data_IF_662467403385
#
_entry.id   IF_662467403385
#
_cell.length_a   1.000
_cell.length_b   1.000
_cell.length_c   1.000
_cell.angle_alpha   90.00
_cell.angle_beta   90.00
_cell.angle_gamma   90.00
#
_symmetry.space_group_name_H-M   'P 1'
#
loop_
_entity.id
_entity.type
_entity.pdbx_description
1 polymer ?
#
# COMPACT_ATOMS: atom_id res chain seq x y z
N UNK A 1 0.51 -5.04 -28.69
CA UNK A 1 1.48 -5.89 -27.71
C UNK A 1 2.40 -4.65 -27.41
N UNK A 2 2.50 -4.22 -26.04
CA UNK A 2 3.67 -3.21 -25.72
C UNK A 2 4.81 -4.36 -24.84
N UNK A 3 5.76 -3.19 -24.67
CA UNK A 3 6.70 -3.97 -23.94
C UNK A 3 6.79 -4.41 -22.40
N UNK A 4 7.03 -5.66 -22.08
CA UNK A 4 7.58 -5.71 -20.75
C UNK A 4 8.26 -4.85 -19.91
N UNK A 5 9.02 -3.55 -20.70
CA UNK A 5 9.47 -2.96 -20.33
C UNK A 5 8.42 -1.69 -19.67
N UNK A 6 7.20 -1.74 -20.51
CA UNK A 6 6.38 -0.05 -20.24
C UNK A 6 5.76 -1.00 -18.93
N UNK A 7 5.29 -1.99 -18.68
CA UNK A 7 4.64 -2.32 -17.43
C UNK A 7 6.04 -1.84 -16.37
N UNK A 8 6.75 -2.55 -16.23
CA UNK A 8 8.07 -2.14 -15.17
C UNK A 8 8.45 -1.16 -14.95
N UNK A 9 8.22 -0.05 -16.24
CA UNK A 9 7.92 1.24 -15.71
C UNK A 9 6.91 1.62 -15.08
N UNK A 10 5.48 1.27 -15.31
CA UNK A 10 4.59 1.77 -14.69
C UNK A 10 4.63 1.65 -13.09
N UNK A 11 5.32 0.46 -12.77
CA UNK A 11 5.09 -0.48 -11.57
C UNK A 11 6.52 0.13 -10.77
N UNK A 12 7.75 0.56 -11.38
CA UNK A 12 8.37 1.42 -10.81
C UNK A 12 8.11 3.05 -9.96
N UNK A 13 7.47 3.18 -11.17
CA UNK A 13 6.60 4.96 -10.71
C UNK A 13 5.59 4.78 -9.46
N UNK A 14 4.78 3.68 -9.71
CA UNK A 14 4.24 3.47 -8.56
C UNK A 14 4.77 2.91 -7.18
N UNK A 15 5.45 2.32 -7.23
CA UNK A 15 6.46 2.02 -6.10
C UNK A 15 7.11 3.25 -5.53
N UNK A 16 7.95 4.20 -6.41
CA UNK A 16 8.55 5.38 -6.46
C UNK A 16 7.88 6.44 -5.85
N UNK A 17 6.78 6.50 -6.40
CA UNK A 17 5.38 7.66 -5.69
C UNK A 17 5.47 6.90 -4.04
N UNK A 18 5.53 6.29 -3.93
CA UNK A 18 5.12 5.49 -2.40
C UNK A 18 6.11 5.41 -1.95
N UNK A 19 7.25 5.19 -2.18
CA UNK A 19 8.87 4.84 -1.15
C UNK A 19 9.48 6.16 -1.38
N UNK A 20 9.93 6.92 -2.69
CA UNK A 20 10.42 8.03 -2.49
C UNK A 20 9.63 9.28 -2.29
N UNK A 21 8.49 9.00 -3.06
CA UNK A 21 7.93 10.58 -2.48
C UNK A 21 7.34 10.81 -1.27
N UNK A 22 6.33 10.05 -0.97
CA UNK A 22 5.50 9.78 -0.05
C UNK A 22 6.45 9.08 1.70
N UNK A 23 7.34 8.28 1.24
CA UNK A 23 7.97 7.31 2.36
C UNK A 23 9.11 8.17 2.66
N UNK A 24 9.77 8.81 1.92
CA UNK A 24 10.61 9.70 2.17
C UNK A 24 10.85 11.21 3.00
N UNK A 25 11.97 12.22 3.42
CA UNK A 25 11.80 13.19 3.66
C UNK A 25 11.36 14.22 2.67
N UNK A 26 11.49 13.93 1.73
CA UNK A 26 10.95 14.33 0.44
C UNK A 26 9.57 15.06 0.26
N UNK A 27 8.54 14.28 0.83
CA UNK A 27 7.12 14.84 1.09
C UNK A 27 7.42 15.74 2.19
N UNK A 28 8.09 15.87 3.03
CA UNK A 28 7.81 17.33 4.24
C UNK A 28 8.50 18.51 3.67
N UNK A 29 9.63 18.33 2.45
CA UNK A 29 10.15 19.77 1.57
C UNK A 29 8.80 20.19 0.91
N UNK A 30 8.23 18.58 0.15
CA UNK A 30 7.31 19.40 -0.66
C UNK A 30 6.47 20.20 -0.17
N UNK A 31 5.80 19.56 0.59
CA UNK A 31 4.15 19.86 1.73
C UNK A 31 4.41 21.31 2.24
N UNK A 32 6.19 21.29 2.63
CA UNK A 32 6.23 22.68 3.43
C UNK A 32 6.26 23.89 1.74
N UNK A 33 6.33 23.55 0.48
CA UNK A 33 6.01 24.71 -0.42
C UNK A 33 4.71 24.27 -1.35
N UNK A 34 4.28 23.45 -1.08
CA UNK A 34 3.05 23.15 -2.14
C UNK A 34 1.61 23.57 -0.53
N UNK A 35 2.26 22.94 0.08
CA UNK A 35 0.99 22.89 1.11
C UNK A 35 0.41 21.28 1.12
N UNK A 36 -0.59 20.69 2.31
CA UNK A 36 -0.68 19.24 2.56
C UNK A 36 -1.85 19.20 1.26
N UNK A 37 -3.29 20.08 1.43
CA UNK A 37 -4.31 19.68 0.56
C UNK A 37 -3.85 19.76 -0.93
N UNK A 38 -2.75 20.17 -1.45
CA UNK A 38 -2.15 20.15 -2.91
C UNK A 38 -1.45 18.87 -3.12
N UNK A 39 -0.75 18.94 -2.11
CA UNK A 39 0.22 17.89 -2.27
C UNK A 39 -0.47 16.73 -1.95
N UNK A 40 -1.50 16.18 -1.19
CA UNK A 40 -2.30 15.16 -1.53
C UNK A 40 -3.37 14.57 -2.67
N UNK A 41 -3.40 15.98 -3.61
CA UNK A 41 -4.56 15.61 -4.65
C UNK A 41 -3.83 15.46 -5.48
N UNK A 42 -2.38 16.18 -5.55
CA UNK A 42 -1.16 16.00 -6.78
C UNK A 42 -0.48 14.88 -6.64
N UNK A 43 -0.57 14.21 -5.70
CA UNK A 43 -0.24 12.74 -5.36
C UNK A 43 -1.09 11.43 -5.73
N UNK A 44 -2.20 11.80 -5.31
CA UNK A 44 -3.14 10.61 -5.37
C UNK A 44 -3.73 10.46 -6.71
N UNK A 45 -3.52 11.86 -7.80
CA UNK A 45 -3.60 11.67 -8.88
C UNK A 45 -2.27 10.81 -9.56
N UNK A 46 -1.15 11.31 -9.02
CA UNK A 46 0.08 10.59 -9.69
C UNK A 46 0.08 9.17 -9.47
N UNK A 47 -0.39 9.22 -8.42
CA UNK A 47 -0.74 7.17 -8.33
C UNK A 47 -1.70 6.32 -9.08
N UNK A 48 -3.12 7.02 -9.27
CA UNK A 48 -3.91 6.87 -9.80
C UNK A 48 -3.60 6.23 -11.73
N UNK A 49 -3.06 7.49 -12.38
CA UNK A 49 -1.97 7.63 -13.52
C UNK A 49 -1.32 6.27 -13.46
N UNK A 50 -0.47 6.05 -12.64
CA UNK A 50 0.35 5.14 -12.52
C UNK A 50 -0.79 3.85 -12.39
N UNK A 51 -1.18 3.70 -11.99
CA UNK A 51 -2.50 2.45 -11.57
C UNK A 51 -3.00 2.05 -12.43
N UNK A 52 -3.49 3.19 -13.86
CA UNK A 52 -4.31 3.11 -14.61
C UNK A 52 -3.27 2.68 -15.86
N UNK A 53 -2.49 3.39 -16.12
CA UNK A 53 -0.94 2.64 -16.77
C UNK A 53 -0.33 1.39 -16.54
N UNK A 54 -0.35 1.10 -15.15
CA UNK A 54 -0.17 -0.80 -15.03
C UNK A 54 -1.27 -1.64 -15.47
N UNK A 55 -2.13 -0.93 -15.23
CA UNK A 55 -3.56 -1.98 -15.89
C UNK A 55 -3.32 -1.75 -17.27
N UNK A 56 -3.17 -0.66 -17.88
CA UNK A 56 -3.54 -1.08 -19.51
C UNK A 56 -2.25 -1.46 -20.17
N UNK A 57 -0.71 -1.57 -19.75
CA UNK A 57 0.17 -1.91 -19.70
C UNK A 57 0.53 -3.54 -19.42
N UNK A 58 -0.47 -3.70 -18.33
CA UNK A 58 -0.38 -5.78 -18.45
C UNK A 58 -1.87 -5.86 -19.43
N UNK A 59 -2.83 -5.29 -19.14
CA UNK A 59 -3.10 -5.81 -20.65
C UNK A 59 -2.94 -6.11 -21.97
N UNK A 60 -2.23 -5.73 -22.07
CA UNK A 60 -1.36 -5.55 -23.54
C UNK A 60 0.13 -5.85 -23.41
N UNK A 61 0.52 -6.67 -22.16
CA UNK A 61 2.11 -6.79 -22.26
C UNK A 61 1.78 -8.67 -23.24
N UNK A 62 3.03 -9.25 -23.71
CA UNK A 62 3.14 -10.28 -24.06
C UNK A 62 3.31 -11.38 -22.66
N UNK A 63 2.08 -12.64 -23.38
CA UNK A 63 2.75 -13.59 -22.23
C UNK A 63 4.02 -14.45 -22.54
N UNK A 64 4.42 -14.29 -21.24
CA UNK A 64 5.73 -15.04 -21.49
C UNK A 64 5.78 -15.66 -20.19
N UNK A 65 5.69 -17.08 -20.35
CA UNK A 65 5.43 -18.13 -19.62
C UNK A 65 6.96 -18.17 -18.09
N UNK A 66 6.46 -18.00 -17.28
CA UNK A 66 7.02 -18.44 -16.36
C UNK A 66 7.66 -19.76 -15.15
N UNK A 67 6.79 -20.29 -14.89
CA UNK A 67 6.64 -21.46 -14.23
C UNK A 67 5.54 -22.09 -14.07
N UNK A 68 4.84 -21.48 -15.44
CA UNK A 68 3.31 -22.33 -16.05
C UNK A 68 1.80 -22.03 -14.93
N UNK A 69 0.86 -21.96 -15.14
CA UNK A 69 -0.19 -21.89 -14.27
C UNK A 69 0.11 -23.17 -13.18
N UNK A 70 0.05 -22.13 -11.56
CA UNK A 70 0.27 -23.08 -10.79
C UNK A 70 -0.99 -23.76 -10.07
N UNK A 71 -1.50 -24.94 -10.90
CA UNK A 71 -2.61 -25.18 -10.42
C UNK A 71 -3.11 -25.89 -9.19
N UNK A 72 -1.72 -26.65 -8.87
CA UNK A 72 -2.03 -27.77 -7.82
C UNK A 72 -1.54 -26.80 -5.97
N UNK A 73 -1.46 -24.82 -6.40
CA UNK A 73 -1.07 -23.99 -5.16
C UNK A 73 -3.19 -22.95 -5.82
N UNK A 74 -3.61 -23.60 -6.26
CA UNK A 74 -4.99 -23.25 -6.32
C UNK A 74 -5.94 -23.05 -4.63
N UNK A 75 -5.64 -24.06 -3.85
CA UNK A 75 -6.26 -24.52 -2.65
C UNK A 75 -5.37 -23.26 -2.02
N UNK A 76 -4.57 -22.88 -2.15
CA UNK A 76 -3.70 -22.13 -1.30
C UNK A 76 -4.11 -20.92 -1.69
N UNK A 77 -3.91 -20.37 -2.79
CA UNK A 77 -4.45 -19.06 -3.21
C UNK A 77 -5.85 -19.14 -3.20
N UNK A 78 -6.60 -19.62 -2.70
CA UNK A 78 -8.09 -19.62 -2.15
C UNK A 78 -8.11 -19.11 -1.08
N UNK A 79 -7.44 -19.61 0.08
CA UNK A 79 -7.34 -19.30 1.55
C UNK A 79 -6.65 -17.91 1.58
N UNK A 80 -5.89 -17.76 0.88
CA UNK A 80 -5.41 -16.25 0.50
C UNK A 80 -5.84 -15.13 0.54
N UNK A 81 -6.73 -15.38 -0.96
CA UNK A 81 -8.06 -14.27 -1.08
C UNK A 81 -9.26 -14.63 -0.04
N UNK A 82 -9.79 -15.44 0.51
CA UNK A 82 -10.33 -15.32 1.35
C UNK A 82 -9.97 -14.24 2.67
N UNK A 83 -8.67 -14.86 3.19
CA UNK A 83 -7.77 -13.84 4.31
C UNK A 83 -8.27 -12.04 3.57
N UNK A 84 -7.69 -11.98 1.93
CA UNK A 84 -7.68 -11.11 1.50
C UNK A 84 -9.13 -10.01 1.87
N UNK A 85 -10.23 -10.92 0.93
CA UNK A 85 -11.37 -10.26 1.52
C UNK A 85 -11.67 -9.53 2.58
N UNK A 86 -11.64 -10.83 3.59
CA UNK A 86 -11.85 -10.29 5.06
C UNK A 86 -10.99 -9.04 5.38
N UNK A 87 -9.67 -8.68 5.44
CA UNK A 87 -8.57 -7.75 5.34
C UNK A 87 -9.15 -6.16 4.23
N UNK A 88 -9.71 -6.35 3.59
CA UNK A 88 -10.15 -5.22 2.49
C UNK A 88 -11.70 -4.95 2.99
N UNK A 89 -12.68 -5.70 3.57
CA UNK A 89 -13.81 -5.59 4.23
C UNK A 89 -13.59 -4.75 5.67
N UNK A 90 -12.43 -4.94 6.11
CA UNK A 90 -12.29 -4.12 7.70
C UNK A 90 -11.35 -3.12 7.53
N UNK A 91 -10.66 -3.53 6.20
CA UNK A 91 -9.94 -2.16 5.89
C UNK A 91 -10.67 -0.74 5.91
N UNK A 92 -11.70 -1.23 4.96
CA UNK A 92 -12.79 -0.22 4.33
C UNK A 92 -14.15 0.07 4.76
N UNK A 93 -13.70 -0.94 6.17
CA UNK A 93 -15.43 -0.71 6.90
C UNK A 93 -15.46 -0.38 8.31
N UNK A 94 -14.04 -0.69 8.48
CA UNK A 94 -13.22 -0.02 9.90
C UNK A 94 -12.77 1.36 9.79
N UNK A 95 -13.52 2.14 11.09
CA UNK A 95 -13.42 3.68 10.64
C UNK A 95 -11.63 3.78 11.24
N UNK A 96 -11.24 3.68 9.95
CA UNK A 96 -9.62 3.29 10.45
C UNK A 96 -8.95 4.40 9.44
N UNK A 97 -7.55 4.74 10.43
CA UNK A 97 -7.18 5.98 10.47
C UNK A 97 -6.30 6.81 8.71
N UNK A 98 -6.52 5.54 7.67
CA UNK A 98 -5.55 6.17 6.26
C UNK A 98 -6.58 6.50 5.50
N UNK A 99 -7.80 6.32 5.31
CA UNK A 99 -8.19 6.84 3.78
C UNK A 99 -8.90 8.78 4.30
N UNK A 100 -9.35 9.10 5.07
CA UNK A 100 -10.48 10.09 5.26
C UNK A 100 -9.74 11.31 6.41
N UNK A 101 -8.83 10.97 6.84
CA UNK A 101 -7.91 11.35 8.44
C UNK A 101 -9.07 12.25 9.04
N UNK A 102 -10.29 11.54 9.13
CA UNK A 102 -11.87 11.75 10.04
C UNK A 102 -12.15 11.68 11.78
N UNK A 103 -11.08 11.03 12.13
CA UNK A 103 -11.29 10.50 13.17
C UNK A 103 -10.66 11.65 14.13
N UNK A 104 -11.60 12.19 15.35
CA UNK A 104 -10.86 13.06 16.39
C UNK A 104 -10.05 11.59 17.46
N UNK A 105 -9.09 12.06 18.23
CA UNK A 105 -8.95 11.68 19.42
C UNK A 105 -9.91 10.17 20.12
N UNK A 106 -10.87 10.61 20.16
CA UNK A 106 -11.67 9.98 21.15
C UNK A 106 -12.84 9.01 20.76
N UNK A 107 -12.52 8.67 19.12
CA UNK A 107 -13.39 7.85 18.11
C UNK A 107 -12.46 6.70 17.83
N UNK A 108 -11.22 6.93 18.55
CA UNK A 108 -10.29 5.51 18.13
C UNK A 108 -10.72 4.28 19.01
N UNK A 109 -12.50 2.90 18.66
CA UNK A 109 -12.61 2.32 19.52
C UNK A 109 -11.50 1.05 19.05
N UNK A 110 -10.31 0.82 19.48
CA UNK A 110 -9.48 -0.32 19.01
C UNK A 110 -10.10 -1.39 19.40
N UNK A 111 -10.96 -2.14 18.33
CA UNK A 111 -11.21 -3.41 18.59
C UNK A 111 -11.00 -4.38 17.26
N UNK A 112 -10.44 -5.43 17.77
CA UNK A 112 -10.80 -6.40 16.58
C UNK A 112 -8.97 -6.09 15.64
N UNK A 113 -9.05 -6.50 14.56
CA UNK A 113 -7.89 -6.49 13.37
C UNK A 113 -7.32 -5.46 13.60
N UNK A 114 -7.84 -4.03 14.35
CA UNK A 114 -7.38 -2.73 14.68
C UNK A 114 -5.75 -2.94 15.37
N UNK A 115 -6.13 -3.73 16.19
CA UNK A 115 -5.31 -4.42 17.67
C UNK A 115 -4.27 -4.90 16.86
N UNK A 116 -3.92 -5.78 15.58
CA UNK A 116 -2.80 -6.42 15.08
C UNK A 116 -2.31 -5.98 14.17
N UNK A 117 -2.88 -4.85 12.96
CA UNK A 117 -2.59 -4.18 12.17
C UNK A 117 -3.33 -2.76 12.18
N UNK A 118 -2.39 -1.54 12.08
CA UNK A 118 -3.23 -0.16 11.63
C UNK A 118 -3.63 -0.41 9.93
N UNK A 119 -3.28 -1.12 9.33
CA UNK A 119 -3.59 -1.02 7.93
C UNK A 119 -3.98 -2.57 7.11
N UNK A 120 -5.05 -3.04 7.53
CA UNK A 120 -5.35 -4.23 7.60
C UNK A 120 -6.37 -4.12 6.04
N UNK A 121 -6.62 -2.86 5.96
CA UNK A 121 -7.04 -3.11 4.19
C UNK A 121 -5.75 -3.02 2.97
N UNK A 122 -4.79 -2.80 3.43
CA UNK A 122 -3.18 -2.86 2.53
C UNK A 122 -2.51 -3.95 2.71
N UNK A 123 -2.58 -4.81 4.13
CA UNK A 123 -2.27 -6.24 4.07
C UNK A 123 -3.30 -7.09 3.27
N UNK A 124 -4.59 -6.44 3.27
CA UNK A 124 -5.21 -7.35 2.38
C UNK A 124 -4.78 -7.61 0.90
N UNK A 125 -4.60 -5.97 0.29
CA UNK A 125 -3.98 -6.21 -1.17
C UNK A 125 -2.41 -6.28 -1.32
N UNK A 126 -1.89 -6.88 -0.59
CA UNK A 126 -0.85 -7.46 0.09
C UNK A 126 -1.13 -8.60 -0.11
N UNK A 127 -1.81 -9.36 0.72
CA UNK A 127 -2.55 -11.00 0.54
C UNK A 127 -3.32 -11.37 -0.80
N UNK A 128 -4.13 -10.32 -1.51
CA UNK A 128 -4.36 -10.75 -2.93
C UNK A 128 -3.26 -10.64 -4.01
N UNK A 129 -2.52 -9.43 -4.05
CA UNK A 129 -1.43 -9.61 -4.83
C UNK A 129 -0.14 -11.11 -4.75
N UNK A 130 0.29 -11.32 -3.39
CA UNK A 130 0.88 -12.63 -3.33
C UNK A 130 -0.28 -14.08 -3.54
N UNK A 131 -1.63 -13.86 -3.47
CA UNK A 131 -2.17 -14.83 -4.24
C UNK A 131 -1.72 -15.27 -5.61
N UNK A 132 -2.41 -14.16 -6.38
CA UNK A 132 -1.89 -13.73 -7.88
C UNK A 132 -0.75 -14.14 -8.26
N UNK A 133 -0.18 -13.48 -7.41
CA UNK A 133 1.92 -14.32 -8.00
C UNK A 133 1.75 -15.41 -8.41
N UNK A 134 1.16 -16.34 -6.86
CA UNK A 134 1.81 -17.52 -7.01
C UNK A 134 1.03 -18.35 -8.20
N UNK A 135 -0.20 -18.09 -8.63
CA UNK A 135 -1.18 -18.99 -9.33
C UNK A 135 -0.47 -18.56 -10.61
N UNK A 136 -0.22 -17.43 -11.17
CA UNK A 136 0.22 -16.74 -12.49
C UNK A 136 1.49 -16.65 -12.65
N UNK A 137 1.57 -17.89 -13.82
CA UNK A 137 2.72 -18.12 -14.16
C UNK A 137 3.41 -17.54 -15.48
N UNK A 138 3.59 -15.74 -15.25
CA UNK A 138 3.82 -15.05 -16.20
C UNK A 138 4.59 -13.94 -15.89
N UNK A 139 5.20 -13.81 -16.73
CA UNK A 139 6.06 -12.28 -16.36
C UNK A 139 5.40 -11.11 -16.34
N UNK A 140 4.59 -10.55 -16.43
CA UNK A 140 3.64 -9.27 -17.09
C UNK A 140 2.68 -9.72 -14.88
N UNK A 141 2.33 -10.94 -14.66
CA UNK A 141 1.62 -11.21 -13.69
C UNK A 141 2.55 -10.82 -12.42
N UNK A 142 3.76 -11.16 -12.56
CA UNK A 142 4.87 -11.02 -11.89
C UNK A 142 4.98 -9.82 -11.17
N UNK A 143 5.65 -8.80 -12.17
CA UNK A 143 5.71 -7.73 -11.94
C UNK A 143 4.67 -6.97 -11.21
N UNK A 144 3.27 -6.98 -12.03
CA UNK A 144 2.22 -6.63 -11.22
C UNK A 144 1.82 -6.54 -9.77
N UNK A 145 1.48 -8.37 -9.75
CA UNK A 145 0.92 -8.59 -8.42
C UNK A 145 2.40 -8.88 -7.44
N UNK A 146 3.15 -9.06 -7.68
CA UNK A 146 4.26 -9.06 -7.00
C UNK A 146 4.91 -7.47 -6.44
N UNK A 147 4.32 -6.37 -7.09
CA UNK A 147 4.44 -4.68 -7.01
C UNK A 147 3.30 -4.61 -5.98
N UNK A 148 2.34 -5.07 -5.89
CA UNK A 148 1.32 -5.35 -5.16
C UNK A 148 1.62 -5.58 -3.60
N UNK A 149 1.98 -6.95 -3.99
CA UNK A 149 2.51 -8.19 -2.35
C UNK A 149 3.75 -7.07 -1.89
N UNK A 150 4.25 -6.60 -2.41
CA UNK A 150 5.50 -6.36 -2.07
C UNK A 150 4.93 -4.46 -1.21
N UNK A 151 3.95 -3.65 -1.77
CA UNK A 151 3.31 -2.29 -1.09
C UNK A 151 2.66 -2.75 -0.18
N UNK A 152 2.07 -3.74 -0.37
CA UNK A 152 1.18 -4.69 0.87
C UNK A 152 1.49 -5.19 1.80
N UNK A 153 2.33 -5.53 1.69
CA UNK A 153 2.95 -6.38 2.84
C UNK A 153 4.05 -5.50 3.87
N UNK A 154 4.83 -5.18 2.65
CA UNK A 154 5.88 -4.25 3.67
C UNK A 154 5.67 -2.66 3.70
N UNK A 155 4.67 -1.86 3.18
CA UNK A 155 4.26 -1.11 3.58
C UNK A 155 3.70 -0.43 4.66
N UNK A 156 3.23 -1.49 5.63
CA UNK A 156 2.14 -1.44 6.33
C UNK A 156 3.22 -1.23 7.76
N UNK A 157 4.26 -2.52 7.45
CA UNK A 157 5.50 -2.69 8.41
C UNK A 157 6.31 -1.55 8.99
N UNK A 158 6.50 -0.92 7.88
CA UNK A 158 7.44 0.46 7.72
C UNK A 158 7.03 1.27 8.38
N UNK A 159 5.52 1.77 8.13
CA UNK A 159 4.65 2.63 8.84
C UNK A 159 4.57 2.49 10.02
N UNK A 160 4.42 1.49 10.51
CA UNK A 160 4.63 0.84 11.72
C UNK A 160 5.82 1.22 12.62
N UNK A 161 6.60 1.16 11.96
CA UNK A 161 8.03 1.03 12.50
C UNK A 161 8.33 2.97 12.80
N UNK A 162 7.59 3.74 12.03
CA UNK A 162 8.23 5.03 11.87
C UNK A 162 7.01 5.57 12.68
N UNK A 163 6.02 5.15 12.94
CA UNK A 163 4.82 5.40 14.06
C UNK A 163 5.70 4.94 15.29
N UNK A 164 5.88 3.90 15.78
CA UNK A 164 6.40 3.88 16.69
C UNK A 164 8.03 4.13 17.81
N UNK A 165 8.60 4.36 16.05
CA UNK A 165 9.84 6.05 16.70
C UNK A 165 9.31 7.08 16.74
N UNK A 166 8.97 7.73 16.58
CA UNK A 166 7.83 9.05 16.58
C UNK A 166 7.04 8.72 18.06
N UNK A 167 6.35 7.81 18.55
CA UNK A 167 5.78 8.04 19.78
C UNK A 167 6.76 7.61 20.66
N UNK A 168 7.85 7.11 20.90
CA UNK A 168 8.72 7.06 21.66
C UNK A 168 9.28 8.00 21.76
N UNK A 169 9.51 8.69 20.80
CA UNK A 169 10.50 10.07 20.84
C UNK A 169 8.98 11.30 21.18
N UNK A 170 8.66 10.95 21.77
CA UNK A 170 7.43 12.03 21.77
C UNK A 170 7.09 11.84 22.94
N UNK A 171 7.41 10.51 23.85
CA UNK A 171 6.93 10.05 24.89
C UNK A 171 5.22 9.80 25.05
N UNK A 172 5.09 10.13 23.65
CA UNK A 172 3.03 9.27 23.81
C UNK A 172 2.84 7.79 23.64
N UNK A 173 1.62 7.61 23.97
CA UNK A 173 1.25 6.35 24.30
C UNK A 173 1.03 5.60 22.67
N UNK A 174 1.02 4.56 22.56
CA UNK A 174 1.04 3.97 20.91
C UNK A 174 -0.71 4.40 20.46
N UNK A 175 -1.49 4.47 21.51
CA UNK A 175 -3.05 4.91 21.40
C UNK A 175 -3.15 6.12 20.87
N UNK A 176 -2.06 7.09 21.31
CA UNK A 176 -2.09 8.40 21.31
C UNK A 176 -1.95 8.92 19.12
N UNK A 177 -2.29 9.71 18.85
CA UNK A 177 -2.38 10.52 17.42
C UNK A 177 -0.91 10.86 17.27
N UNK A 178 0.02 10.85 17.05
CA UNK A 178 1.10 11.86 16.79
C UNK A 178 0.79 13.32 16.08
N UNK A 179 1.21 14.37 16.41
CA UNK A 179 0.48 15.56 15.88
C UNK A 179 1.03 15.23 13.95
N UNK A 180 0.56 15.38 12.82
CA UNK A 180 0.58 15.21 11.91
C UNK A 180 2.18 16.54 11.10
N UNK A 181 2.75 16.85 11.75
CA UNK A 181 3.87 17.44 12.21
C UNK A 181 4.53 17.38 13.59
N UNK A 182 5.14 16.57 14.23
CA UNK A 182 5.90 17.23 15.87
C UNK A 182 6.64 19.03 15.02
N UNK A 183 5.77 19.94 15.91
CA UNK A 183 6.65 20.85 16.09
C UNK A 183 7.73 20.20 16.60
N UNK A 184 9.10 20.25 16.27
CA UNK A 184 10.42 19.37 17.16
C UNK A 184 10.51 21.15 17.75
N UNK A 185 10.52 21.14 18.98
CA UNK A 185 11.26 22.18 19.66
C UNK A 185 13.07 22.12 19.15
N UNK A 186 13.37 23.33 18.83
CA UNK A 186 14.73 23.84 18.26
C UNK A 186 16.03 22.62 19.36
#
# INVERSE_FOLDING_TARGET
MLPLTSLGLACALFLGLHWLVAGSPLRRVIVTITGEKIFRAVFSLAVLVSLLWMGWAYAHAPYIETWGEAVDLKPVALVLMAFAFVFFIVGTFAKNMSILNQNTPEDVNVKGMLRITRNPGLIGLGLWGLAHFIVNGDWAGHLLFGSFAFQGLVGPLNMERKYRKNSEQLGMPMSAKPPMYPSLPY
#
